data_IF_842835447838
#
_entry.id   IF_842835447838
#
_cell.length_a   1.000
_cell.length_b   1.000
_cell.length_c   1.000
_cell.angle_alpha   90.00
_cell.angle_beta   90.00
_cell.angle_gamma   90.00
#
_symmetry.space_group_name_H-M   'P 1'
#
loop_
_entity.id
_entity.type
_entity.pdbx_description
1 polymer ?
#
# COMPACT_ATOMS: atom_id res chain seq x y z
N UNK A 1 -7.83 10.84 4.84
CA UNK A 1 -6.91 12.75 4.50
C UNK A 1 -5.90 12.78 4.27
N UNK A 2 -6.30 13.02 2.96
CA UNK A 2 -5.01 13.33 2.03
C UNK A 2 -4.76 14.69 1.43
N UNK A 3 -5.47 15.51 2.42
CA UNK A 3 -5.86 17.03 1.84
C UNK A 3 -4.65 18.00 2.45
N UNK A 4 -4.00 17.24 3.28
CA UNK A 4 -2.42 18.71 4.07
C UNK A 4 -1.20 18.00 3.26
N UNK A 5 -1.72 17.07 2.13
CA UNK A 5 -0.15 16.68 1.11
C UNK A 5 -0.04 17.50 -0.17
N UNK A 6 1.06 18.62 -0.58
CA UNK A 6 0.92 19.13 -1.42
C UNK A 6 1.55 18.25 -2.70
N UNK A 7 1.99 18.31 -3.81
CA UNK A 7 2.67 17.78 -4.59
C UNK A 7 3.40 19.29 -4.87
N UNK A 8 4.89 19.40 -5.45
CA UNK A 8 5.12 21.15 -6.09
C UNK A 8 6.09 20.65 -6.43
N UNK A 9 6.27 21.06 -8.04
CA UNK A 9 6.62 20.54 -9.32
C UNK A 9 7.44 22.19 -9.47
N UNK A 10 8.74 21.60 -9.94
CA UNK A 10 9.80 22.76 -9.54
C UNK A 10 10.21 22.93 -11.25
N UNK A 11 9.88 23.79 -11.82
CA UNK A 11 10.50 24.45 -13.19
C UNK A 11 9.71 23.55 -14.19
N UNK A 12 8.71 22.48 -14.37
CA UNK A 12 8.88 21.39 -14.81
C UNK A 12 8.48 21.82 -16.47
N UNK A 13 9.37 21.79 -17.49
CA UNK A 13 9.16 22.26 -18.82
C UNK A 13 8.52 21.39 -20.08
N UNK A 14 7.54 20.26 -19.79
CA UNK A 14 6.82 19.74 -20.11
C UNK A 14 4.95 19.49 -19.51
N UNK A 15 4.48 20.61 -20.47
CA UNK A 15 2.87 20.48 -19.57
C UNK A 15 2.18 18.94 -19.78
N UNK A 16 2.81 18.31 -20.47
CA UNK A 16 2.15 16.31 -20.29
C UNK A 16 2.85 15.97 -19.30
N UNK A 17 4.11 16.54 -18.80
CA UNK A 17 4.27 15.83 -17.70
C UNK A 17 3.38 16.28 -16.27
N UNK A 18 3.09 17.76 -16.36
CA UNK A 18 2.20 18.47 -15.28
C UNK A 18 0.70 17.51 -15.17
N UNK A 19 0.13 17.19 -16.82
CA UNK A 19 -1.11 16.57 -16.81
C UNK A 19 -0.86 14.94 -16.38
N UNK A 20 -0.02 14.65 -16.49
CA UNK A 20 0.05 12.93 -15.94
C UNK A 20 0.18 12.82 -14.33
N UNK A 21 1.35 13.91 -14.00
CA UNK A 21 1.61 14.17 -12.20
C UNK A 21 0.04 14.42 -11.60
N UNK A 22 -0.73 15.53 -12.13
CA UNK A 22 -1.95 15.37 -11.47
C UNK A 22 -2.72 14.49 -11.73
N UNK A 23 -2.93 13.32 -13.00
CA UNK A 23 -3.53 12.32 -13.06
C UNK A 23 -2.78 10.99 -11.79
N UNK A 24 -1.46 10.76 -11.70
CA UNK A 24 -1.44 10.14 -10.60
C UNK A 24 -1.64 10.47 -9.13
N UNK A 25 -1.58 11.72 -9.26
CA UNK A 25 -2.09 12.52 -7.61
C UNK A 25 -3.48 11.64 -8.06
N UNK A 26 -3.83 12.25 -8.61
CA UNK A 26 -6.16 11.86 -8.28
C UNK A 26 -6.20 10.56 -8.37
N UNK A 27 -5.32 9.68 -9.14
CA UNK A 27 -5.64 8.10 -8.96
C UNK A 27 -4.81 7.35 -7.61
N UNK A 28 -4.35 8.48 -6.90
CA UNK A 28 -3.86 7.79 -5.31
C UNK A 28 -4.45 8.46 -4.29
N UNK A 29 -5.68 9.86 -4.75
CA UNK A 29 -6.56 10.14 -3.64
C UNK A 29 -5.62 11.91 -3.21
N UNK A 30 -4.53 12.11 -3.95
CA UNK A 30 -4.16 13.59 -3.36
C UNK A 30 -4.85 14.62 -4.86
N UNK A 31 -4.72 15.87 -4.03
CA UNK A 31 -5.45 16.79 -4.80
C UNK A 31 -4.63 18.59 -4.72
N UNK A 32 -3.90 18.39 -4.05
CA UNK A 32 -3.42 19.82 -3.80
C UNK A 32 -2.07 19.67 -4.50
N UNK A 33 -1.88 20.57 -5.82
CA UNK A 33 -1.02 20.51 -6.46
C UNK A 33 -0.62 22.02 -6.77
N UNK A 34 0.81 22.81 -6.62
CA UNK A 34 1.68 23.85 -6.84
C UNK A 34 2.78 23.80 -7.58
N UNK A 35 2.66 24.58 -8.35
CA UNK A 35 4.00 24.46 -9.82
C UNK A 35 4.83 25.83 -9.35
N UNK A 36 5.99 25.32 -9.13
CA UNK A 36 7.09 27.19 -9.22
C UNK A 36 7.60 27.17 -10.45
N UNK A 37 7.14 28.15 -11.15
CA UNK A 37 7.76 28.75 -11.98
C UNK A 37 7.96 27.75 -13.54
N UNK A 38 6.28 27.02 -13.58
CA UNK A 38 7.19 26.41 -14.59
C UNK A 38 7.22 27.03 -16.18
N UNK A 39 7.94 26.23 -17.19
CA UNK A 39 8.72 27.26 -18.38
C UNK A 39 7.30 27.12 -19.26
N UNK A 40 6.42 26.36 -19.28
CA UNK A 40 5.16 26.44 -20.42
C UNK A 40 3.66 26.07 -18.75
N UNK A 41 2.94 27.44 -19.14
CA UNK A 41 1.84 27.75 -17.99
C UNK A 41 1.00 26.38 -18.68
N UNK A 42 0.58 25.40 -17.77
CA UNK A 42 -0.66 24.46 -18.43
C UNK A 42 -1.79 25.16 -19.12
N UNK A 43 -1.58 24.71 -20.51
CA UNK A 43 -2.53 25.37 -21.20
C UNK A 43 -3.10 23.99 -21.51
N UNK A 44 -4.37 23.75 -22.27
CA UNK A 44 -5.40 22.92 -23.09
C UNK A 44 -4.66 21.19 -23.22
N UNK A 45 -3.68 21.37 -23.15
CA UNK A 45 -2.86 20.31 -23.25
C UNK A 45 -2.52 19.02 -22.63
N UNK A 46 -2.09 19.85 -21.64
CA UNK A 46 -2.07 19.29 -20.14
C UNK A 46 -3.66 18.59 -19.75
N UNK A 47 -4.74 19.56 -20.10
CA UNK A 47 -6.15 18.82 -20.18
C UNK A 47 -6.38 17.78 -20.26
N UNK A 48 -5.50 17.22 -21.72
CA UNK A 48 -5.56 15.96 -22.28
C UNK A 48 -4.93 14.91 -21.24
N UNK A 49 -3.79 15.07 -21.23
CA UNK A 49 -2.74 13.83 -20.77
C UNK A 49 -3.56 13.61 -18.80
N UNK A 50 -4.11 14.58 -18.67
CA UNK A 50 -4.84 14.49 -17.03
C UNK A 50 -6.06 13.58 -17.18
N UNK A 51 -6.34 12.99 -18.28
CA UNK A 51 -7.69 11.92 -18.45
C UNK A 51 -8.46 12.07 -17.17
N UNK A 52 -9.20 13.19 -17.14
CA UNK A 52 -9.99 13.61 -15.77
C UNK A 52 -9.47 13.93 -14.54
N UNK A 53 -8.14 14.31 -14.52
CA UNK A 53 -7.60 14.78 -13.31
C UNK A 53 -7.57 16.94 -13.60
N UNK A 54 -8.73 16.75 -14.27
CA UNK A 54 -8.73 18.46 -14.67
C UNK A 54 -9.25 19.41 -13.68
N UNK A 55 -9.89 18.68 -12.61
CA UNK A 55 -10.05 19.72 -11.81
C UNK A 55 -8.89 20.07 -10.51
N UNK A 56 -7.64 18.55 -10.62
CA UNK A 56 -6.79 19.35 -9.82
C UNK A 56 -5.87 20.19 -10.89
N UNK A 57 -5.36 19.97 -11.93
CA UNK A 57 -5.42 21.31 -12.29
C UNK A 57 -5.73 22.50 -12.48
N UNK A 58 -7.24 22.45 -12.49
CA UNK A 58 -7.87 23.62 -12.35
C UNK A 58 -7.87 24.42 -10.68
N UNK A 59 -7.39 23.54 -10.02
CA UNK A 59 -7.05 24.45 -8.36
C UNK A 59 -5.67 24.36 -8.82
N UNK A 60 -4.46 24.30 -8.90
CA UNK A 60 -3.25 24.34 -9.26
C UNK A 60 -2.83 25.98 -9.02
N UNK A 61 -2.10 25.83 -7.56
CA UNK A 61 -1.38 27.25 -7.80
C UNK A 61 -0.32 27.10 -8.31
N UNK A 62 -0.07 28.52 -8.92
CA UNK A 62 1.64 28.86 -9.85
C UNK A 62 1.83 30.01 -8.96
N UNK A 63 3.16 29.61 -8.62
CA UNK A 63 4.30 30.46 -7.78
C UNK A 63 5.67 30.73 -8.28
N UNK A 64 6.19 32.05 -8.07
CA UNK A 64 7.51 31.93 -8.63
C UNK A 64 8.17 31.60 -8.18
N UNK A 65 8.33 31.37 -6.61
CA UNK A 65 9.66 30.69 -5.17
C UNK A 65 9.14 29.23 -5.15
N UNK A 66 10.06 28.55 -4.91
CA UNK A 66 9.63 27.30 -3.93
C UNK A 66 9.42 27.75 -2.48
N UNK A 67 10.21 28.35 -1.85
CA UNK A 67 10.24 28.67 -0.99
C UNK A 67 8.54 29.65 -0.59
N UNK A 68 7.91 30.24 -1.60
CA UNK A 68 6.17 30.46 -1.66
C UNK A 68 5.32 29.06 -1.74
N UNK A 69 6.25 28.26 -2.48
CA UNK A 69 5.06 27.08 -2.37
C UNK A 69 5.27 26.06 -1.27
N UNK A 70 6.35 26.37 -0.45
CA UNK A 70 6.59 25.76 1.38
C UNK A 70 6.44 26.56 2.10
N UNK A 71 5.73 27.89 1.77
CA UNK A 71 6.28 28.17 3.23
C UNK A 71 5.07 28.12 4.51
N UNK A 72 4.23 27.48 3.93
CA UNK A 72 3.21 27.24 5.20
C UNK A 72 3.37 25.72 5.08
N UNK A 73 4.27 24.88 4.69
CA UNK A 73 4.43 23.39 5.14
C UNK A 73 5.28 23.37 6.04
N UNK A 74 5.22 21.96 7.46
CA UNK A 74 5.75 22.26 8.63
C UNK A 74 6.97 20.94 8.52
N UNK A 75 6.97 20.03 7.09
CA UNK A 75 7.74 19.22 6.51
C UNK A 75 7.61 19.22 5.72
N UNK A 76 8.63 19.08 4.38
CA UNK A 76 9.91 19.48 2.87
C UNK A 76 10.55 18.48 2.86
N UNK A 77 9.82 17.39 1.91
CA UNK A 77 10.37 16.42 1.27
C UNK A 77 10.67 16.31 -0.17
N UNK A 78 12.21 17.01 -0.63
CA UNK A 78 12.56 16.92 -1.85
C UNK A 78 13.63 15.67 -2.46
N UNK A 79 13.18 15.18 -3.59
CA UNK A 79 13.01 14.12 -4.50
C UNK A 79 14.68 14.55 -5.02
N UNK A 80 15.63 13.68 -4.83
CA UNK A 80 16.95 13.45 -5.40
C UNK A 80 17.53 12.24 -6.39
N UNK A 81 18.10 12.44 -6.93
CA UNK A 81 18.65 10.71 -7.50
C UNK A 81 20.11 10.69 -6.96
N UNK A 82 20.59 11.86 -6.34
CA UNK A 82 21.75 11.53 -5.42
C UNK A 82 22.06 12.76 -4.64
N UNK A 83 22.64 12.01 -3.29
CA UNK A 83 23.25 12.66 -2.21
C UNK A 83 24.52 12.46 -2.29
N UNK A 84 25.68 13.71 -2.92
CA UNK A 84 26.93 13.49 -2.96
C UNK A 84 28.00 15.01 -2.28
N UNK A 85 27.04 16.03 -1.54
CA UNK A 85 27.83 16.60 -1.12
C UNK A 85 27.35 17.01 0.10
N UNK A 86 26.27 16.44 0.77
CA UNK A 86 26.21 17.15 1.95
C UNK A 86 24.89 15.47 2.69
N UNK A 87 25.23 15.40 3.88
CA UNK A 87 24.90 14.02 4.76
C UNK A 87 23.23 14.84 5.16
N UNK A 88 22.94 14.93 4.28
CA UNK A 88 21.50 14.69 4.35
C UNK A 88 20.83 13.68 4.35
N UNK A 89 19.40 13.36 5.51
CA UNK A 89 18.88 12.28 5.80
C UNK A 89 18.26 12.47 5.13
N UNK A 90 18.67 10.84 4.50
CA UNK A 90 17.78 10.39 3.12
C UNK A 90 16.89 9.17 3.35
N UNK A 91 15.71 9.50 2.76
CA UNK A 91 14.80 8.48 3.04
C UNK A 91 14.82 7.80 1.64
N UNK A 92 14.24 6.37 2.12
CA UNK A 92 13.33 5.77 0.84
C UNK A 92 11.86 5.65 0.80
N UNK A 93 11.27 5.89 -0.79
CA UNK A 93 10.03 6.36 -0.83
C UNK A 93 9.27 5.59 -0.04
N UNK A 94 8.98 4.35 0.72
CA UNK A 94 8.49 3.57 1.29
C UNK A 94 8.28 4.45 3.42
N UNK A 95 9.57 4.62 3.73
CA UNK A 95 9.84 5.90 4.84
C UNK A 95 9.44 7.07 4.66
N UNK A 96 9.82 7.98 3.39
CA UNK A 96 8.72 9.10 2.90
C UNK A 96 7.56 8.95 3.52
N UNK A 97 6.54 8.01 2.36
CA UNK A 97 5.50 8.03 2.40
C UNK A 97 4.82 7.73 3.93
N UNK A 98 5.66 7.22 5.27
CA UNK A 98 4.94 7.11 6.29
C UNK A 98 5.42 8.48 7.00
N UNK A 99 6.43 8.65 6.58
CA UNK A 99 6.77 9.89 7.49
C UNK A 99 5.80 11.40 6.78
N UNK A 100 5.45 11.47 5.64
CA UNK A 100 4.30 11.91 5.12
C UNK A 100 3.18 12.47 5.49
N UNK A 101 2.53 10.92 5.89
CA UNK A 101 1.31 10.66 6.50
C UNK A 101 0.89 10.83 7.79
N UNK A 102 2.20 10.33 8.58
CA UNK A 102 2.28 10.96 10.00
C UNK A 102 2.67 12.44 10.53
N UNK A 103 3.18 13.22 9.72
CA UNK A 103 3.19 14.54 9.89
C UNK A 103 1.99 15.16 9.37
N UNK A 104 1.19 14.85 8.42
CA UNK A 104 -0.11 15.34 7.06
C UNK A 104 -0.90 15.49 8.31
N UNK A 105 -1.08 14.67 9.56
CA UNK A 105 -2.19 14.35 10.45
C UNK A 105 -1.78 15.66 11.48
N UNK A 106 -0.54 16.48 11.51
CA UNK A 106 0.02 17.68 12.48
C UNK A 106 -0.35 19.40 11.47
N UNK A 107 -0.15 19.20 9.91
CA UNK A 107 0.14 20.74 9.65
C UNK A 107 0.28 19.80 8.33
N UNK A 108 0.50 20.93 6.89
CA UNK A 108 0.82 20.38 5.50
C UNK A 108 2.07 19.99 5.33
N UNK A 109 2.08 19.48 4.30
CA UNK A 109 3.48 18.43 4.09
C UNK A 109 3.64 18.41 2.56
N UNK A 110 4.96 19.41 2.07
CA UNK A 110 5.09 19.52 1.08
C UNK A 110 5.94 18.12 0.42
N UNK A 111 5.76 17.09 -1.00
CA UNK A 111 6.45 16.55 -1.81
C UNK A 111 6.75 17.42 -2.67
N UNK A 112 8.60 17.48 -3.06
CA UNK A 112 9.12 18.53 -4.03
C UNK A 112 9.71 17.49 -5.04
N UNK A 113 9.55 17.63 -6.33
CA UNK A 113 9.88 17.45 -7.68
C UNK A 113 10.56 18.49 -8.21
N UNK A 114 11.72 18.19 -8.53
CA UNK A 114 12.26 19.16 -10.09
C UNK A 114 12.51 18.84 -11.31
N UNK A 115 13.17 19.20 -12.38
CA UNK A 115 12.68 19.23 -13.24
C UNK A 115 13.43 17.97 -13.81
N UNK A 116 12.70 18.13 -15.11
CA UNK A 116 12.87 16.85 -15.81
C UNK A 116 14.38 16.37 -16.09
N UNK A 117 15.05 17.06 -16.74
CA UNK A 117 17.04 16.88 -17.15
C UNK A 117 17.61 16.99 -15.82
N UNK A 118 17.54 18.05 -14.88
CA UNK A 118 18.48 18.27 -13.77
C UNK A 118 18.26 18.47 -12.54
N UNK A 119 16.66 17.74 -12.11
CA UNK A 119 16.30 18.12 -10.57
C UNK A 119 16.02 19.17 -10.01
N UNK A 120 16.32 19.11 -8.93
CA UNK A 120 16.10 20.57 -7.89
C UNK A 120 18.02 20.77 -7.45
N UNK A 121 17.98 22.10 -7.54
CA UNK A 121 18.96 22.64 -7.07
C UNK A 121 19.60 22.31 -5.86
N UNK A 122 20.95 22.46 -5.78
CA UNK A 122 21.42 22.50 -4.08
C UNK A 122 20.75 23.28 -3.47
N UNK A 123 20.38 24.67 -4.15
CA UNK A 123 19.63 25.56 -3.12
C UNK A 123 17.89 25.45 -3.05
N UNK A 124 17.47 24.61 -3.69
CA UNK A 124 16.43 24.19 -3.40
C UNK A 124 16.23 22.90 -3.13
N UNK A 125 17.06 22.13 -3.07
CA UNK A 125 17.51 20.85 -2.25
C UNK A 125 17.91 21.14 -0.37
N UNK A 126 18.31 22.26 -0.41
CA UNK A 126 18.54 23.00 1.11
C UNK A 126 17.79 23.66 1.89
N UNK A 127 15.97 23.96 1.37
CA UNK A 127 14.94 24.43 1.84
C UNK A 127 13.93 22.84 2.71
N UNK A 128 14.56 21.74 2.01
CA UNK A 128 13.68 20.53 2.44
C UNK A 128 14.71 20.15 3.99
N UNK A 129 13.54 19.26 4.81
CA UNK A 129 14.21 18.19 5.62
C UNK A 129 14.75 17.24 5.41
N UNK A 130 14.23 16.45 4.53
CA UNK A 130 14.61 14.98 3.77
C UNK A 130 14.90 15.34 2.39
N UNK A 131 15.62 14.35 2.03
CA UNK A 131 15.80 14.02 0.36
C UNK A 131 15.11 12.67 0.68
N UNK A 132 14.25 12.24 -0.54
CA UNK A 132 13.57 11.34 -1.03
C UNK A 132 14.44 10.61 -2.28
N UNK A 133 15.17 9.42 -2.10
CA UNK A 133 15.69 9.24 -3.39
C UNK A 133 14.76 7.58 -3.67
N UNK A 134 14.58 7.74 -5.04
CA UNK A 134 13.73 6.27 -5.57
C UNK A 134 14.72 5.43 -6.02
N UNK A 135 14.78 4.32 -5.34
CA UNK A 135 15.65 3.26 -5.59
C UNK A 135 15.33 2.51 -7.32
N UNK A 136 16.44 2.76 -8.18
CA UNK A 136 16.33 2.82 -9.43
C UNK A 136 17.45 1.61 -10.22
N UNK A 137 17.39 1.08 -10.82
CA UNK A 137 18.75 0.87 -12.31
C UNK A 137 19.95 1.53 -12.08
N UNK A 138 20.81 0.98 -11.61
CA UNK A 138 22.29 2.11 -11.06
C UNK A 138 23.13 2.95 -12.75
N UNK A 139 22.28 1.96 -13.65
CA UNK A 139 23.04 2.05 -14.38
C UNK A 139 21.56 3.46 -15.53
N UNK A 140 20.78 3.47 -15.14
CA UNK A 140 19.96 4.10 -15.69
C UNK A 140 18.44 4.51 -14.51
N UNK A 141 18.70 5.44 -13.40
CA UNK A 141 18.46 5.97 -12.41
C UNK A 141 17.44 7.44 -12.74
N UNK A 142 17.36 7.78 -13.52
CA UNK A 142 16.43 9.10 -13.96
C UNK A 142 15.02 8.25 -14.33
N UNK A 143 14.15 8.70 -13.45
CA UNK A 143 12.81 8.40 -13.76
C UNK A 143 12.22 9.64 -14.29
N UNK A 144 11.19 9.66 -15.03
CA UNK A 144 10.06 10.69 -15.48
C UNK A 144 9.87 11.47 -14.57
N UNK A 145 9.15 12.73 -14.54
CA UNK A 145 8.99 13.36 -13.47
C UNK A 145 7.39 12.65 -12.92
N UNK A 146 6.61 12.71 -14.17
CA UNK A 146 4.81 11.96 -13.68
C UNK A 146 4.98 10.25 -12.91
N UNK A 147 6.52 9.79 -13.65
CA UNK A 147 6.44 8.48 -12.76
C UNK A 147 7.60 8.67 -11.68
N UNK A 148 7.91 9.18 -10.92
CA UNK A 148 8.57 9.63 -9.54
C UNK A 148 7.15 10.12 -9.12
N UNK A 149 6.39 11.45 -9.23
CA UNK A 149 5.16 11.58 -8.76
C UNK A 149 3.95 10.49 -8.01
N UNK A 150 4.06 9.62 -9.62
CA UNK A 150 3.09 8.51 -9.16
C UNK A 150 3.97 7.02 -7.96
N UNK A 151 4.95 6.75 -8.12
CA UNK A 151 5.47 6.37 -7.24
C UNK A 151 5.69 6.78 -5.65
N UNK A 152 5.84 7.97 -5.11
CA UNK A 152 5.57 8.88 -4.04
C UNK A 152 4.11 8.73 -3.64
N UNK A 153 3.38 9.21 -4.74
CA UNK A 153 1.85 9.00 -4.22
C UNK A 153 1.36 7.98 -4.37
N UNK A 154 1.82 6.35 -4.64
CA UNK A 154 1.27 5.41 -4.34
C UNK A 154 2.28 5.28 -2.58
N UNK A 155 2.97 5.14 -2.42
CA UNK A 155 3.61 5.06 -0.96
C UNK A 155 2.86 5.54 -0.25
N UNK A 156 2.51 6.86 -0.41
CA UNK A 156 1.58 8.15 0.14
C UNK A 156 0.24 7.35 0.71
N UNK A 157 -0.34 6.82 -0.63
CA UNK A 157 -1.88 6.31 -0.25
C UNK A 157 -1.63 4.66 0.31
N UNK A 158 -0.33 3.85 0.08
CA UNK A 158 -0.09 2.90 0.92
C UNK A 158 0.02 2.69 2.31
N UNK A 159 0.78 3.87 2.95
CA UNK A 159 1.13 4.59 4.28
C UNK A 159 -0.33 4.90 5.07
N UNK A 160 -1.43 5.54 4.35
CA UNK A 160 -2.91 6.40 4.78
C UNK A 160 -3.61 5.11 4.77
N UNK A 161 -3.74 3.94 4.01
CA UNK A 161 -4.16 2.95 4.06
C UNK A 161 -4.22 1.93 5.36
N UNK A 162 -2.51 1.95 5.08
CA UNK A 162 -2.10 0.95 6.68
C UNK A 162 -2.63 2.03 7.99
N UNK A 163 -2.66 2.73 8.17
CA UNK A 163 -2.86 3.96 9.12
C UNK A 163 -4.48 4.10 9.86
N UNK A 164 -5.69 3.81 8.48
CA UNK A 164 -6.83 3.56 8.77
C UNK A 164 -6.74 1.88 8.88
N UNK A 165 -6.41 0.87 8.68
CA UNK A 165 -6.17 -0.71 8.90
C UNK A 165 -5.78 -0.68 10.08
N UNK A 166 -5.06 0.25 10.85
CA UNK A 166 -4.12 0.05 12.45
C UNK A 166 -5.24 0.26 13.10
N UNK A 167 -6.49 1.46 12.69
CA UNK A 167 -7.60 1.90 13.62
C UNK A 167 -9.02 0.82 13.35
N UNK A 168 -8.63 -0.04 12.19
CA UNK A 168 -10.10 -0.60 12.06
C UNK A 168 -9.85 -2.12 13.06
N UNK A 169 -8.69 -2.83 12.72
CA UNK A 169 -8.11 -3.90 13.02
C UNK A 169 -8.61 -3.69 14.83
N UNK A 170 -8.11 -2.94 15.66
CA UNK A 170 -8.39 -2.42 17.01
C UNK A 170 -9.78 -2.56 17.17
N UNK A 171 -10.93 -2.21 16.72
CA UNK A 171 -11.98 -2.61 16.96
C UNK A 171 -12.98 -3.97 16.57
N UNK A 172 -11.99 -4.76 15.55
CA UNK A 172 -12.92 -6.05 15.44
C UNK A 172 -12.54 -7.31 16.37
N UNK A 173 -12.95 -7.85 17.25
CA UNK A 173 -12.73 -8.66 17.84
C UNK A 173 -11.37 -10.08 16.66
N UNK A 174 -10.38 -10.27 16.83
CA UNK A 174 -10.00 -10.86 15.83
C UNK A 174 -10.35 -12.39 15.94
N UNK A 175 -10.72 -12.68 14.81
CA UNK A 175 -11.14 -14.52 14.44
C UNK A 175 -9.47 -14.94 14.98
N UNK A 176 -10.27 -15.49 15.78
CA UNK A 176 -9.05 -16.14 16.69
C UNK A 176 -8.71 -17.96 15.92
N UNK A 177 -6.95 -17.49 15.84
CA UNK A 177 -6.91 -19.33 15.09
C UNK A 177 -6.86 -20.13 16.42
N UNK A 178 -7.68 -21.59 15.91
CA UNK A 178 -7.58 -22.67 16.93
C UNK A 178 -6.30 -22.85 17.55
N UNK A 179 -6.69 -23.19 18.92
CA UNK A 179 -5.18 -23.96 19.38
C UNK A 179 -4.74 -25.41 18.72
N UNK A 180 -3.39 -25.07 18.70
CA UNK A 180 -2.94 -26.97 18.12
C UNK A 180 -3.41 -27.70 18.66
N UNK A 181 -3.79 -28.06 19.92
CA UNK A 181 -4.87 -29.33 20.79
C UNK A 181 -6.17 -29.14 20.39
N UNK A 182 -7.36 -28.03 19.80
CA UNK A 182 -8.59 -28.05 18.75
C UNK A 182 -8.23 -28.96 17.93
N UNK A 183 -7.10 -28.14 17.00
CA UNK A 183 -7.00 -28.54 15.54
C UNK A 183 -6.53 -30.33 15.74
N UNK A 184 -5.88 -31.05 16.60
CA UNK A 184 -5.42 -32.02 16.58
C UNK A 184 -6.70 -32.77 17.00
N UNK A 185 -7.57 -32.54 17.86
CA UNK A 185 -8.84 -33.25 17.90
C UNK A 185 -9.49 -33.37 17.35
N UNK A 186 -9.82 -31.82 16.10
CA UNK A 186 -10.47 -32.34 14.61
C UNK A 186 -9.86 -33.39 13.69
N UNK A 187 -8.33 -33.80 13.63
CA UNK A 187 -7.44 -34.31 12.74
C UNK A 187 -8.19 -35.87 13.28
N UNK A 188 -7.66 -35.71 14.81
CA UNK A 188 -8.24 -36.89 15.21
C UNK A 188 -9.88 -37.73 14.93
N UNK A 189 -10.73 -36.82 15.14
CA UNK A 189 -12.30 -37.03 14.98
C UNK A 189 -11.93 -37.55 13.44
N UNK A 190 -11.70 -36.84 12.33
CA UNK A 190 -11.84 -36.65 10.78
C UNK A 190 -11.30 -38.42 10.32
N UNK A 191 -10.23 -38.36 11.17
CA UNK A 191 -9.78 -39.84 10.52
C UNK A 191 -10.49 -40.67 10.89
N UNK A 192 -11.46 -40.68 12.42
CA UNK A 192 -11.68 -41.60 12.94
C UNK A 192 -13.36 -41.47 11.94
N UNK A 193 -13.63 -40.80 11.74
CA UNK A 193 -15.24 -41.08 10.83
C UNK A 193 -14.97 -41.21 9.28
N UNK A 194 -14.03 -40.83 8.82
CA UNK A 194 -13.01 -41.24 7.69
C UNK A 194 -12.37 -43.07 7.36
N UNK A 195 -12.48 -43.39 8.76
CA UNK A 195 -11.81 -45.01 8.90
C UNK A 195 -13.08 -45.75 8.99
N UNK A 196 -14.47 -45.39 9.87
CA UNK A 196 -16.40 -46.10 10.19
C UNK A 196 -16.19 -45.99 9.08
N UNK A 197 -16.09 -45.03 7.45
CA UNK A 197 -17.04 -44.94 6.73
C UNK A 197 -16.27 -45.83 5.37
N UNK A 198 -15.24 -46.62 5.86
CA UNK A 198 -14.49 -47.38 4.84
C UNK A 198 -13.70 -46.39 3.85
N UNK A 199 -13.78 -45.28 3.87
CA UNK A 199 -12.19 -44.09 3.02
C UNK A 199 -11.33 -43.91 3.14
N UNK A 200 -10.33 -44.41 4.36
CA UNK A 200 -9.58 -44.91 4.89
C UNK A 200 -9.41 -46.35 4.69
N UNK A 201 -8.60 -46.93 4.27
CA UNK A 201 -8.46 -48.71 4.71
C UNK A 201 -7.48 -48.76 5.10
N UNK A 202 -7.34 -49.90 6.10
CA UNK A 202 -6.21 -50.27 7.29
C UNK A 202 -4.71 -50.21 5.74
N UNK A 203 -4.59 -51.12 4.58
CA UNK A 203 -3.56 -51.03 3.80
C UNK A 203 -3.17 -50.23 3.19
N UNK A 204 -3.61 -48.32 3.94
CA UNK A 204 -3.12 -47.65 2.77
C UNK A 204 -2.64 -46.34 4.13
N UNK A 205 -1.46 -46.75 5.24
CA UNK A 205 -1.93 -45.94 6.41
C UNK A 205 -1.28 -44.34 6.29
N UNK A 206 -2.03 -43.86 6.53
CA UNK A 206 -1.37 -41.84 6.96
C UNK A 206 -1.55 -41.47 5.66
N UNK A 207 -1.28 -41.55 4.14
CA UNK A 207 -1.24 -40.87 3.35
C UNK A 207 -2.01 -39.51 2.89
N UNK A 208 -3.29 -40.22 3.41
CA UNK A 208 -4.58 -39.21 3.03
C UNK A 208 -4.80 -38.61 4.21
N UNK A 209 -4.68 -38.96 5.64
CA UNK A 209 -4.11 -38.03 7.06
C UNK A 209 -3.19 -36.78 6.57
N UNK A 210 -2.29 -37.14 6.11
CA UNK A 210 -0.71 -36.51 5.80
C UNK A 210 -1.36 -35.19 4.58
N UNK A 211 -1.97 -35.81 3.67
CA UNK A 211 -2.52 -34.68 2.73
C UNK A 211 -4.02 -33.77 3.40
N UNK A 212 -4.77 -34.61 4.34
CA UNK A 212 -5.82 -33.46 5.02
C UNK A 212 -5.10 -32.39 5.59
N UNK A 213 -4.40 -33.53 6.59
CA UNK A 213 -3.93 -32.26 7.56
C UNK A 213 -3.12 -31.34 7.02
N UNK A 214 -2.17 -31.73 6.02
CA UNK A 214 -1.98 -30.22 4.94
C UNK A 214 -2.93 -29.32 4.43
N UNK A 215 -4.19 -29.47 3.98
CA UNK A 215 -5.01 -28.95 3.29
C UNK A 215 -5.45 -28.38 4.49
N UNK A 216 -5.64 -28.58 5.81
CA UNK A 216 -6.67 -27.51 7.07
C UNK A 216 -5.04 -26.73 7.73
N UNK A 217 -4.03 -27.58 7.18
CA UNK A 217 -3.47 -26.21 8.03
C UNK A 217 -3.11 -25.22 7.28
N UNK A 218 -3.10 -25.15 5.62
CA UNK A 218 -2.74 -24.06 4.96
C UNK A 218 -3.80 -23.64 4.60
N UNK A 219 -5.64 -23.88 5.00
CA UNK A 219 -6.39 -23.05 4.97
C UNK A 219 -6.36 -22.54 6.32
N UNK A 220 -6.26 -22.73 7.13
CA UNK A 220 -6.48 -21.56 8.64
C UNK A 220 -7.32 -21.53 9.08
N UNK A 221 -7.96 -22.26 8.82
CA UNK A 221 -10.07 -22.40 9.73
C UNK A 221 -9.59 -22.00 10.86
N UNK A 222 -10.62 -20.87 11.24
CA UNK A 222 -10.99 -19.85 12.36
C UNK A 222 -11.53 -21.04 13.31
N UNK A 223 -11.58 -20.34 14.55
CA UNK A 223 -12.41 -21.65 16.02
C UNK A 223 -13.76 -21.63 15.78
N UNK A 224 -14.57 -20.89 14.76
CA UNK A 224 -16.13 -20.99 13.98
C UNK A 224 -16.10 -22.08 13.14
N UNK A 225 -14.99 -21.82 12.10
CA UNK A 225 -14.97 -22.73 10.90
C UNK A 225 -14.88 -24.26 11.53
N UNK A 226 -13.57 -24.30 12.64
CA UNK A 226 -13.57 -25.81 12.71
C UNK A 226 -14.68 -26.54 13.83
N UNK A 227 -15.38 -25.32 14.38
CA UNK A 227 -16.80 -26.07 15.47
C UNK A 227 -17.12 -26.07 14.15
N UNK A 228 -17.70 -25.74 13.03
CA UNK A 228 -18.35 -26.36 11.91
C UNK A 228 -18.41 -27.17 11.32
N UNK A 229 -16.90 -27.29 11.10
CA UNK A 229 -15.85 -28.90 10.28
C UNK A 229 -16.30 -30.15 11.46
N UNK A 230 -16.02 -29.61 12.50
CA UNK A 230 -16.80 -30.85 13.88
C UNK A 230 -17.96 -31.36 13.95
N UNK A 231 -18.70 -30.28 13.60
CA UNK A 231 -19.96 -30.54 13.64
C UNK A 231 -20.71 -31.20 12.84
N UNK A 232 -20.26 -30.90 11.60
CA UNK A 232 -19.92 -31.73 10.45
C UNK A 232 -20.20 -33.48 10.23
N UNK A 233 -18.85 -33.93 10.83
CA UNK A 233 -18.34 -34.72 11.45
C UNK A 233 -19.01 -35.94 12.46
N UNK A 234 -20.19 -35.01 13.19
CA UNK A 234 -20.86 -35.40 14.67
C UNK A 234 -21.93 -35.76 13.98
N UNK A 235 -22.32 -34.97 12.85
CA UNK A 235 -23.65 -35.18 11.97
C UNK A 235 -23.52 -37.10 11.39
N UNK A 236 -22.26 -36.80 10.74
CA UNK A 236 -21.99 -37.69 10.18
C UNK A 236 -22.18 -39.22 10.58
N UNK A 237 -21.23 -39.23 11.36
CA UNK A 237 -21.20 -40.61 11.84
C UNK A 237 -22.69 -40.75 12.89
N UNK A 238 -23.36 -39.98 13.23
CA UNK A 238 -24.87 -39.88 13.86
C UNK A 238 -25.50 -41.01 13.35
N UNK A 239 -25.68 -40.73 11.73
CA UNK A 239 -25.94 -41.09 10.98
C UNK A 239 -25.45 -42.72 10.49
N UNK A 240 -24.14 -42.81 10.27
CA UNK A 240 -23.73 -44.20 10.23
C UNK A 240 -23.94 -45.24 11.55
N UNK A 241 -24.06 -44.53 12.25
CA UNK A 241 -24.61 -45.63 13.64
C UNK A 241 -25.97 -46.32 13.35
N UNK A 242 -27.00 -45.27 12.91
CA UNK A 242 -28.25 -45.06 12.56
C UNK A 242 -28.70 -46.49 11.43
N UNK A 243 -27.81 -46.06 10.11
CA UNK A 243 -27.96 -47.34 9.53
C UNK A 243 -27.55 -48.73 9.81
N UNK A 244 -26.35 -48.75 10.41
CA UNK A 244 -25.79 -50.56 11.52
C UNK A 244 -26.75 -50.73 12.52
N UNK A 245 -27.84 -50.02 12.56
CA UNK A 245 -28.34 -50.81 13.99
C UNK A 245 -29.92 -51.03 13.40
N UNK A 246 -30.25 -50.48 11.90
CA UNK A 246 -31.27 -51.03 11.06
C UNK A 246 -31.09 -52.11 9.72
N UNK A 247 -30.02 -52.61 9.74
CA UNK A 247 -29.39 -54.19 8.87
C UNK A 247 -29.27 -55.16 10.07
#
# INVERSE_FOLDING_TARGET
>A
MLDNLRIVLVNTSHQGNIGSAARAMKTMGLSELVLVDPVEAPQSHASALAAGATDILAQARTVPTLQEAIADCHLVLATSARSRTLDWPMLDPREAGKQAVQEAARGRVALVFGRENSGLTNEELQLSQYHVHIPANPDYSSLNLAMAVQTLSYEVRMAWLASENEQQDVQQEPSTYPRGDDLERFYQHLEQSLTQSGFIVRQHPGLVMNKLRRLFNRARPDENELNILRGILSTYDKRMLSDKTKG
#
